data_IF_718677210392
#
_entry.id   IF_718677210392
#
_cell.length_a   1.000
_cell.length_b   1.000
_cell.length_c   1.000
_cell.angle_alpha   90.00
_cell.angle_beta   90.00
_cell.angle_gamma   90.00
#
_symmetry.space_group_name_H-M   'P 1'
#
loop_
_entity.id
_entity.type
_entity.pdbx_description
1 polymer ?
#
# COMPACT_ATOMS: atom_id res chain seq x y z
N UNK A 1 -3.43 8.78 33.67
CA UNK A 1 -4.46 8.48 33.40
C UNK A 1 -4.53 7.28 32.22
N UNK A 2 -4.77 6.32 32.49
CA UNK A 2 -4.65 5.05 31.16
C UNK A 2 -5.46 5.77 29.84
N UNK A 3 -4.85 5.99 28.83
CA UNK A 3 -5.83 6.52 27.73
C UNK A 3 -6.11 5.05 26.89
N UNK A 4 -7.11 4.41 27.14
CA UNK A 4 -7.81 3.46 25.72
C UNK A 4 -7.77 4.27 24.61
N UNK A 5 -7.75 3.93 23.91
CA UNK A 5 -7.95 4.24 22.40
C UNK A 5 -8.72 4.08 21.78
N UNK A 6 -10.03 4.44 21.63
CA UNK A 6 -11.27 3.99 21.15
C UNK A 6 -11.41 3.73 20.27
N UNK A 7 -10.52 2.58 19.56
CA UNK A 7 -10.60 2.54 17.75
C UNK A 7 -12.44 2.46 17.77
N UNK A 8 -13.34 2.97 16.90
CA UNK A 8 -14.71 2.77 16.35
C UNK A 8 -14.26 2.47 15.08
N UNK A 9 -14.52 1.34 14.83
CA UNK A 9 -14.67 0.19 13.45
C UNK A 9 -16.37 0.74 13.36
N UNK A 10 -16.16 1.47 12.09
CA UNK A 10 -17.55 1.41 11.73
C UNK A 10 -17.52 0.67 10.41
N UNK A 11 -18.02 -0.59 10.03
CA UNK A 11 -18.19 -1.22 8.94
C UNK A 11 -19.78 -1.07 8.47
N UNK A 12 -19.70 -0.05 7.33
CA UNK A 12 -20.60 -0.13 6.74
C UNK A 12 -20.12 -0.10 5.14
N UNK A 13 -21.21 -1.28 4.84
CA UNK A 13 -20.81 -1.94 3.67
C UNK A 13 -19.56 -2.71 2.72
N UNK A 14 -18.70 -3.27 3.66
CA UNK A 14 -17.58 -3.53 2.91
C UNK A 14 -16.62 -2.55 3.08
N UNK A 15 -17.03 -1.71 4.29
CA UNK A 15 -15.38 -0.47 4.10
C UNK A 15 -15.28 -0.70 6.07
N UNK A 16 -13.97 -1.02 6.23
CA UNK A 16 -13.84 -0.89 7.30
C UNK A 16 -12.74 0.47 7.91
N UNK A 17 -13.06 1.32 8.75
CA UNK A 17 -12.62 2.62 9.32
C UNK A 17 -12.34 2.87 10.33
N UNK A 18 -11.00 3.68 10.43
CA UNK A 18 -10.26 4.21 11.37
C UNK A 18 -10.19 5.22 11.55
N UNK A 19 -10.79 5.73 13.08
CA UNK A 19 -10.78 7.24 13.71
C UNK A 19 -10.06 6.74 15.10
N UNK A 20 -9.42 7.50 15.30
CA UNK A 20 -8.51 7.78 16.59
C UNK A 20 -8.70 9.54 16.58
N UNK A 21 -9.39 9.69 17.19
CA UNK A 21 -9.81 11.50 18.05
C UNK A 21 -9.53 11.80 19.55
N UNK A 22 -8.35 12.56 20.06
CA UNK A 22 -8.77 13.17 20.72
C UNK A 22 -9.73 14.29 20.89
N UNK A 23 -10.77 14.90 21.23
CA UNK A 23 -11.64 15.82 21.59
C UNK A 23 -11.81 16.16 20.31
N UNK A 24 -13.30 16.65 20.45
CA UNK A 24 -14.36 17.25 19.50
C UNK A 24 -13.74 18.91 19.26
N UNK A 25 -13.12 19.25 18.28
CA UNK A 25 -12.99 20.65 17.85
C UNK A 25 -12.44 20.93 16.41
N UNK A 26 -12.70 20.71 15.09
CA UNK A 26 -12.42 21.64 14.05
C UNK A 26 -11.96 20.60 12.77
N UNK A 27 -11.92 19.23 13.04
CA UNK A 27 -12.02 18.44 12.39
C UNK A 27 -13.22 18.01 10.79
N UNK A 28 -12.90 17.62 9.87
CA UNK A 28 -13.16 17.31 8.92
C UNK A 28 -13.98 16.18 9.31
N UNK A 29 -14.99 15.61 9.29
CA UNK A 29 -15.41 14.36 9.47
C UNK A 29 -15.14 13.21 8.35
N UNK A 30 -14.68 12.12 9.21
CA UNK A 30 -14.14 10.77 8.30
C UNK A 30 -14.71 10.91 7.21
N UNK A 31 -15.86 10.66 6.85
CA UNK A 31 -16.62 10.73 6.11
C UNK A 31 -16.72 11.62 4.82
N UNK A 32 -16.51 12.76 5.06
CA UNK A 32 -15.87 13.74 4.00
C UNK A 32 -14.55 13.44 3.70
N UNK A 33 -13.62 13.27 4.22
CA UNK A 33 -12.30 12.88 3.78
C UNK A 33 -12.01 11.64 3.00
N UNK A 34 -12.82 10.71 3.23
CA UNK A 34 -12.76 9.35 2.54
C UNK A 34 -14.14 9.80 1.64
N UNK A 35 -14.76 10.66 1.43
CA UNK A 35 -15.33 11.29 -0.18
C UNK A 35 -14.67 12.19 -1.27
N UNK A 36 -14.06 12.66 -0.45
CA UNK A 36 -12.58 13.18 -1.20
C UNK A 36 -11.53 13.25 -1.18
N UNK A 37 -11.19 11.77 -1.03
CA UNK A 37 -10.38 10.73 -1.49
C UNK A 37 -10.50 9.96 -2.61
N UNK A 38 -11.85 9.45 -2.15
CA UNK A 38 -12.12 8.62 -3.10
C UNK A 38 -12.78 9.04 -4.79
N UNK A 39 -13.05 10.57 -4.45
CA UNK A 39 -13.49 11.01 -5.70
C UNK A 39 -12.52 12.11 -6.44
N UNK A 40 -10.93 11.76 -5.66
CA UNK A 40 -9.88 12.69 -6.07
C UNK A 40 -9.02 11.89 -7.40
N UNK A 41 -9.37 12.37 -8.82
CA UNK A 41 -8.89 11.32 -9.78
C UNK A 41 -7.23 11.26 -9.52
N UNK A 42 -6.67 10.35 -10.35
CA UNK A 42 -5.60 10.32 -10.40
C UNK A 42 -4.88 11.23 -10.85
N UNK A 43 -3.63 11.83 -9.98
CA UNK A 43 -2.97 12.97 -10.14
C UNK A 43 -2.52 12.49 -11.73
N UNK A 44 -1.71 13.53 -12.80
CA UNK A 44 -1.32 13.08 -13.94
C UNK A 44 -0.10 12.64 -14.34
N UNK A 45 0.61 11.89 -14.64
CA UNK A 45 2.07 11.45 -14.30
C UNK A 45 2.48 12.20 -15.23
N UNK A 46 3.65 13.12 -15.49
CA UNK A 46 4.79 13.64 -15.91
C UNK A 46 5.44 12.31 -17.01
N UNK A 47 5.79 11.53 -16.89
CA UNK A 47 6.38 10.44 -17.65
C UNK A 47 5.64 8.91 -17.34
N UNK A 48 5.67 7.85 -18.09
CA UNK A 48 5.07 6.94 -18.04
C UNK A 48 5.90 5.65 -18.32
N UNK A 49 6.83 5.34 -17.81
CA UNK A 49 7.80 3.91 -18.32
C UNK A 49 6.43 3.01 -18.12
N UNK A 50 7.08 1.91 -18.90
CA UNK A 50 6.18 0.39 -18.96
C UNK A 50 7.75 -0.49 -19.06
N UNK A 51 7.60 -1.69 -18.50
CA UNK A 51 8.14 -2.83 -18.55
C UNK A 51 7.08 -3.67 -19.05
N UNK A 52 7.56 -4.22 -19.86
CA UNK A 52 7.07 -6.02 -20.71
C UNK A 52 7.66 -6.96 -20.28
N UNK A 53 7.03 -7.92 -19.72
CA UNK A 53 8.21 -9.61 -19.04
C UNK A 53 8.19 -10.16 -20.37
N UNK A 54 9.87 -10.06 -20.53
CA UNK A 54 10.10 -11.04 -21.76
C UNK A 54 9.51 -12.06 -21.79
N UNK A 55 10.43 -13.27 -22.77
CA UNK A 55 10.43 -14.44 -22.97
C UNK A 55 10.94 -14.94 -21.50
N UNK A 56 10.28 -16.22 -21.05
CA UNK A 56 10.88 -17.25 -19.94
C UNK A 56 10.41 -17.33 -18.67
N UNK A 57 9.59 -16.28 -18.48
CA UNK A 57 8.74 -16.02 -16.76
C UNK A 57 7.70 -16.69 -17.41
N UNK A 58 7.21 -17.79 -18.27
CA UNK A 58 6.20 -18.35 -18.38
C UNK A 58 5.63 -19.60 -18.44
N UNK A 59 7.20 -19.78 -18.37
CA UNK A 59 7.65 -21.80 -18.12
C UNK A 59 7.97 -22.38 -17.04
N UNK A 60 7.95 -21.60 -16.01
CA UNK A 60 8.31 -22.19 -14.72
C UNK A 60 7.21 -21.50 -13.75
N UNK A 61 6.28 -22.49 -13.39
CA UNK A 61 5.00 -22.49 -12.41
C UNK A 61 5.49 -21.97 -10.87
N UNK A 62 6.47 -22.89 -10.74
CA UNK A 62 7.03 -23.23 -9.28
C UNK A 62 8.28 -22.42 -9.21
N UNK A 63 8.53 -21.56 -9.63
CA UNK A 63 9.76 -20.76 -9.46
C UNK A 63 9.51 -19.77 -9.03
N UNK A 64 10.55 -18.81 -7.57
CA UNK A 64 10.56 -18.05 -7.51
C UNK A 64 11.12 -16.89 -8.04
N UNK A 65 10.84 -15.60 -8.20
CA UNK A 65 11.40 -14.37 -8.50
C UNK A 65 11.62 -13.43 -7.08
N UNK A 66 12.42 -12.80 -7.65
CA UNK A 66 12.72 -11.48 -6.89
C UNK A 66 12.35 -10.38 -7.66
N UNK A 67 10.59 -9.92 -7.26
CA UNK A 67 10.38 -8.93 -8.04
C UNK A 67 10.74 -7.65 -7.99
N UNK A 68 11.41 -7.02 -6.95
CA UNK A 68 12.68 -6.24 -7.58
C UNK A 68 13.34 -5.84 -8.34
N UNK A 69 14.30 -6.84 -8.16
CA UNK A 69 15.98 -6.95 -8.59
C UNK A 69 15.47 -7.89 -10.76
N UNK A 70 14.52 -8.42 -10.20
CA UNK A 70 14.04 -8.76 -11.95
C UNK A 70 13.61 -7.82 -12.65
N UNK A 71 12.47 -7.27 -12.17
CA UNK A 71 12.03 -6.10 -13.00
C UNK A 71 11.65 -4.21 -13.08
N UNK A 72 11.52 -4.25 -11.15
CA UNK A 72 11.37 -2.74 -10.60
C UNK A 72 12.70 -2.03 -10.53
N UNK A 73 14.03 -2.78 -10.47
CA UNK A 73 15.06 -2.27 -10.28
C UNK A 73 15.90 -0.88 -11.52
N UNK A 74 15.19 -1.64 -12.60
CA UNK A 74 15.57 -0.46 -13.71
C UNK A 74 14.84 0.51 -13.83
N UNK A 75 13.61 0.48 -13.32
CA UNK A 75 13.12 1.79 -13.56
C UNK A 75 12.31 2.83 -12.30
N UNK A 76 12.86 1.79 -10.89
CA UNK A 76 12.90 2.29 -9.44
C UNK A 76 14.08 3.21 -9.08
N UNK A 77 14.22 3.97 -8.94
CA UNK A 77 15.95 4.90 -8.76
C UNK A 77 15.69 4.84 -7.03
N UNK A 78 16.37 5.13 -6.45
CA UNK A 78 16.82 5.28 -4.94
C UNK A 78 17.33 6.05 -4.27
N UNK A 79 17.85 6.69 -3.10
CA UNK A 79 18.91 8.40 -2.98
C UNK A 79 18.39 8.43 -1.04
N UNK A 80 19.36 9.15 -0.85
CA UNK A 80 19.19 9.25 0.87
C UNK A 80 18.39 10.67 0.69
N UNK A 81 17.61 10.80 1.55
CA UNK A 81 17.03 12.19 1.99
C UNK A 81 17.55 12.31 3.23
N UNK A 82 18.01 13.55 3.06
CA UNK A 82 18.84 14.27 4.48
C UNK A 82 18.05 15.09 5.43
N UNK A 83 16.87 14.89 4.69
CA UNK A 83 15.99 15.58 5.75
C UNK A 83 15.79 14.81 7.11
N UNK A 84 14.98 13.74 6.81
CA UNK A 84 14.48 12.35 7.13
C UNK A 84 15.40 11.53 7.90
N UNK A 85 16.58 11.90 7.26
CA UNK A 85 18.00 10.56 7.67
C UNK A 85 17.81 9.19 7.08
N UNK A 86 17.18 9.04 6.00
CA UNK A 86 16.72 7.70 5.19
C UNK A 86 17.04 7.22 3.82
N UNK A 87 16.88 6.58 3.58
CA UNK A 87 16.70 5.73 1.80
C UNK A 87 15.30 5.77 1.90
N UNK A 88 15.18 6.24 0.58
CA UNK A 88 13.58 6.07 -0.10
C UNK A 88 14.04 5.91 -1.41
N UNK A 89 12.98 5.38 -2.22
CA UNK A 89 12.62 4.98 -3.54
C UNK A 89 11.53 5.45 -4.04
N UNK A 90 11.42 5.55 -5.44
CA UNK A 90 10.26 6.75 -6.37
C UNK A 90 10.65 5.81 -7.84
N UNK A 91 9.29 6.19 -8.40
CA UNK A 91 9.63 5.91 -10.30
C UNK A 91 10.54 6.48 -10.63
N UNK A 92 11.56 5.80 -11.79
CA UNK A 92 12.44 6.48 -12.42
C UNK A 92 12.59 8.12 -12.74
N UNK A 93 13.58 8.91 -12.82
CA UNK A 93 12.80 10.59 -12.74
C UNK A 93 12.15 11.35 -12.03
N UNK A 94 12.03 10.93 -11.06
CA UNK A 94 10.64 11.70 -9.80
C UNK A 94 9.40 10.94 -9.48
N UNK A 95 9.17 11.60 -8.50
CA UNK A 95 8.13 11.06 -7.61
C UNK A 95 6.63 11.37 -8.53
N UNK A 96 6.61 12.29 -9.36
CA UNK A 96 5.76 12.30 -10.48
C UNK A 96 5.37 11.83 -11.60
N UNK A 97 6.25 10.78 -11.85
CA UNK A 97 6.07 9.69 -12.57
C UNK A 97 5.34 8.41 -12.41
N UNK A 98 4.72 7.59 -13.31
CA UNK A 98 4.04 6.40 -13.39
C UNK A 98 5.08 5.30 -13.64
N UNK A 99 4.67 3.89 -13.24
CA UNK A 99 5.88 2.97 -13.70
C UNK A 99 4.65 1.61 -13.93
N UNK A 100 4.75 1.40 -15.38
CA UNK A 100 3.25 0.77 -15.77
C UNK A 100 3.96 -0.83 -15.75
N UNK A 101 3.70 -2.40 -15.31
CA UNK A 101 4.29 -3.42 -15.31
C UNK A 101 4.00 -4.75 -15.99
N UNK A 102 3.74 -4.88 -16.89
CA UNK A 102 2.92 -5.98 -17.47
C UNK A 102 3.19 -7.58 -17.59
N UNK A 103 3.43 -8.43 -17.07
CA UNK A 103 3.68 -9.32 -16.57
C UNK A 103 3.45 -10.34 -17.78
N UNK A 104 2.41 -9.97 -18.70
CA UNK A 104 1.37 -10.74 -19.30
C UNK A 104 1.10 -11.84 -18.97
N UNK A 105 2.34 -13.19 -19.38
CA UNK A 105 1.89 -14.69 -19.37
C UNK A 105 2.62 -15.53 -18.52
N UNK A 106 3.24 -14.53 -17.40
CA UNK A 106 4.44 -14.47 -16.84
C UNK A 106 3.40 -15.78 -15.21
N UNK A 107 4.00 -16.54 -14.99
CA UNK A 107 3.78 -17.77 -13.93
C UNK A 107 4.57 -17.49 -12.96
N UNK A 108 4.53 -18.29 -11.58
CA UNK A 108 5.43 -18.17 -10.72
C UNK A 108 5.29 -17.31 -9.08
N UNK A 109 6.23 -17.44 -8.42
CA UNK A 109 5.67 -16.32 -7.35
C UNK A 109 7.03 -15.48 -7.33
N UNK A 110 6.20 -13.90 -7.24
CA UNK A 110 7.11 -12.97 -7.04
C UNK A 110 7.32 -12.31 -6.28
N UNK A 111 8.25 -12.53 -5.58
CA UNK A 111 8.40 -11.81 -4.09
C UNK A 111 8.64 -10.23 -3.87
N UNK A 112 8.04 -9.57 -3.83
CA UNK A 112 8.73 -8.21 -3.17
C UNK A 112 8.96 -7.68 -1.66
N UNK A 113 10.35 -8.06 -1.55
CA UNK A 113 10.89 -8.01 0.25
C UNK A 113 11.68 -6.73 -0.14
N UNK A 114 11.70 -5.89 1.18
CA UNK A 114 12.51 -5.01 1.31
C UNK A 114 12.11 -3.51 0.72
N UNK A 115 11.64 -3.33 -0.01
CA UNK A 115 11.39 -2.19 -0.74
C UNK A 115 10.55 -1.32 0.62
N UNK A 116 11.39 -0.51 1.04
CA UNK A 116 10.71 0.39 2.71
C UNK A 116 11.03 1.99 2.33
N UNK A 117 10.48 2.48 2.51
CA UNK A 117 10.28 4.04 1.88
C UNK A 117 10.11 4.80 0.31
N UNK A 118 8.87 3.32 -0.07
CA UNK A 118 8.84 4.01 -1.96
C UNK A 118 7.93 5.25 -1.48
N UNK A 119 8.70 6.57 -1.81
CA UNK A 119 8.04 7.71 -2.04
C UNK A 119 7.30 8.20 -2.60
N UNK A 120 6.92 7.49 -3.88
CA UNK A 120 6.19 7.58 -4.95
C UNK A 120 6.63 7.39 -6.20
N UNK A 121 5.63 8.33 -7.30
CA UNK A 121 5.45 7.77 -8.72
C UNK A 121 4.37 6.40 -8.78
N UNK A 122 3.36 6.76 -9.14
CA UNK A 122 2.35 5.48 -9.27
C UNK A 122 2.99 4.09 -9.98
N UNK A 123 2.57 3.12 -9.12
CA UNK A 123 3.21 1.68 -9.64
C UNK A 123 2.27 0.67 -10.05
N UNK A 124 1.78 0.63 -11.07
CA UNK A 124 1.45 -0.37 -11.48
C UNK A 124 2.05 -2.36 -11.84
N UNK A 125 1.63 -2.95 -11.23
CA UNK A 125 1.82 -4.31 -11.35
C UNK A 125 0.58 -5.19 -11.82
N UNK A 126 0.98 -5.66 -13.18
CA UNK A 126 -0.24 -6.79 -13.86
C UNK A 126 0.36 -7.92 -13.64
N UNK A 127 0.01 -9.01 -13.40
CA UNK A 127 0.49 -10.37 -13.00
C UNK A 127 -0.67 -11.04 -12.98
N UNK A 128 -1.40 -11.22 -13.29
CA UNK A 128 -2.79 -12.30 -13.32
C UNK A 128 -2.80 -13.47 -13.62
N UNK A 129 -1.95 -14.02 -13.82
CA UNK A 129 -1.49 -15.59 -13.73
C UNK A 129 -0.57 -16.17 -13.12
N UNK A 130 0.26 -14.99 -11.68
CA UNK A 130 1.35 -15.16 -11.12
C UNK A 130 0.86 -15.05 -9.68
N UNK A 131 1.35 -15.48 -8.74
CA UNK A 131 1.47 -14.82 -7.29
C UNK A 131 2.31 -13.93 -6.73
N UNK A 132 2.03 -13.09 -6.20
CA UNK A 132 2.42 -12.08 -5.75
C UNK A 132 2.78 -12.38 -4.53
N UNK A 133 4.37 -12.29 -3.40
CA UNK A 133 4.34 -12.23 -2.46
C UNK A 133 4.73 -11.21 -1.72
N UNK A 134 4.43 -10.29 -0.92
CA UNK A 134 4.97 -9.00 0.23
C UNK A 134 5.45 -9.28 1.20
N UNK A 135 6.23 -9.64 1.24
CA UNK A 135 7.32 -9.58 2.20
C UNK A 135 7.96 -11.35 2.31
N UNK A 136 8.85 -11.66 2.25
CA UNK A 136 9.54 -12.88 2.26
C UNK A 136 10.36 -13.07 3.59
N UNK A 137 11.63 -11.84 3.55
CA UNK A 137 11.91 -11.75 4.50
C UNK A 137 12.27 -10.36 5.20
N UNK A 138 11.95 -9.18 4.74
CA UNK A 138 11.60 -8.02 5.23
C UNK A 138 10.19 -7.38 4.57
N UNK A 139 9.59 -6.39 5.42
CA UNK A 139 8.17 -5.89 4.49
C UNK A 139 8.72 -4.97 3.85
N UNK A 140 7.54 -4.31 3.34
CA UNK A 140 7.25 -2.91 2.23
C UNK A 140 6.76 -2.20 2.84
N UNK A 141 7.07 -0.54 2.02
CA UNK A 141 6.22 0.64 2.67
C UNK A 141 6.16 1.39 1.59
N UNK A 142 5.11 1.83 1.54
CA UNK A 142 4.69 2.65 0.26
C UNK A 142 3.92 4.10 0.97
N UNK A 143 4.67 5.12 0.87
CA UNK A 143 4.60 6.36 1.27
C UNK A 143 3.91 7.75 0.18
N UNK A 144 4.07 8.85 0.32
CA UNK A 144 4.64 9.88 -0.82
C UNK A 144 4.71 10.84 0.01
N UNK A 145 5.32 11.84 -0.80
CA UNK A 145 5.65 13.18 0.09
C UNK A 145 4.84 14.26 -0.26
N UNK A 146 4.67 14.87 0.86
CA UNK A 146 3.72 16.13 1.27
C UNK A 146 4.91 17.44 -0.07
N UNK A 147 3.55 17.58 -1.03
CA UNK A 147 4.36 18.76 -2.20
C UNK A 147 3.09 20.02 -2.47
N UNK A 148 3.49 20.85 -3.20
CA UNK A 148 2.20 21.83 -3.14
C UNK A 148 1.30 20.97 -4.19
N UNK A 149 1.20 20.05 -4.75
CA UNK A 149 0.27 19.50 -5.36
C UNK A 149 -0.47 18.57 -4.43
N UNK A 150 -0.22 18.26 -3.13
CA UNK A 150 -1.07 17.16 -2.59
C UNK A 150 -1.20 16.32 -3.06
N UNK A 151 0.20 15.87 -3.71
CA UNK A 151 -0.45 14.28 -4.51
C UNK A 151 -0.30 13.01 -3.74
N UNK A 152 -1.41 11.72 -4.70
CA UNK A 152 -1.91 10.68 -3.92
C UNK A 152 -0.71 10.05 -4.68
N UNK A 153 0.38 9.20 -3.99
CA UNK A 153 0.99 8.25 -4.14
C UNK A 153 0.00 7.02 -4.54
N UNK A 154 -0.25 6.38 -5.99
CA UNK A 154 -1.33 5.33 -5.90
C UNK A 154 0.03 3.58 -6.56
N UNK A 155 -0.42 3.14 -5.72
CA UNK A 155 0.25 1.11 -5.81
C UNK A 155 -0.23 0.38 -6.27
N UNK A 156 -0.90 -0.29 -7.43
CA UNK A 156 -1.85 -1.22 -7.76
C UNK A 156 -0.97 -2.50 -7.79
N UNK A 157 -1.50 -3.53 -7.51
CA UNK A 157 -1.11 -5.59 -7.62
C UNK A 157 -2.15 -5.71 -8.47
N UNK A 158 -2.19 -6.36 -9.45
CA UNK A 158 -2.91 -6.97 -10.06
C UNK A 158 -2.29 -8.72 -10.43
N UNK A 159 -2.44 -9.42 -9.82
CA UNK A 159 -2.09 -10.92 -9.27
C UNK A 159 -2.97 -12.45 -9.09
N UNK A 160 -2.93 -13.20 -9.85
CA UNK A 160 -3.63 -14.56 -9.25
C UNK A 160 -4.01 -14.78 -7.86
N UNK A 161 -3.01 -14.57 -7.23
CA UNK A 161 -2.98 -14.71 -5.41
C UNK A 161 -2.04 -13.82 -4.91
N UNK A 162 -2.58 -12.84 -3.66
CA UNK A 162 -1.86 -12.45 -2.84
C UNK A 162 -1.47 -13.11 -1.65
N UNK A 163 -0.41 -12.77 -1.27
CA UNK A 163 0.51 -13.52 -0.15
C UNK A 163 1.03 -12.08 0.24
N UNK A 164 0.26 -11.83 1.67
CA UNK A 164 1.08 -10.92 2.66
C UNK A 164 1.61 -11.62 3.86
N UNK A 165 3.12 -11.99 3.98
CA UNK A 165 3.70 -12.58 4.78
C UNK A 165 4.68 -12.03 5.41
N UNK A 166 5.09 -11.06 5.14
CA UNK A 166 5.54 -10.01 6.47
C UNK A 166 4.76 -8.75 6.58
N UNK A 167 4.93 -7.33 7.09
CA UNK A 167 5.36 -5.85 7.30
C UNK A 167 4.64 -5.81 6.00
N UNK A 168 3.37 -4.67 6.16
CA UNK A 168 3.02 -3.57 4.79
C UNK A 168 2.85 -2.58 5.38
N UNK A 169 3.53 -1.60 5.62
CA UNK A 169 3.37 -0.17 6.33
C UNK A 169 2.38 0.92 4.67
N UNK A 170 1.50 0.94 5.21
CA UNK A 170 0.98 2.37 4.29
C UNK A 170 0.90 3.37 4.72
N UNK A 171 1.47 4.60 3.90
CA UNK A 171 1.90 6.15 3.87
C UNK A 171 2.63 6.18 5.55
N UNK A 172 3.17 5.41 5.63
CA UNK A 172 4.69 5.58 6.61
C UNK A 172 4.96 7.01 7.02
N UNK A 173 5.75 7.19 7.81
CA UNK A 173 6.70 8.16 8.17
C UNK A 173 8.22 7.55 7.34
N UNK A 174 8.53 8.57 6.61
CA UNK A 174 10.12 8.25 6.12
C UNK A 174 11.08 8.94 7.21
N UNK A 175 12.00 7.62 7.79
CA UNK A 175 12.66 7.65 8.51
C UNK A 175 12.52 8.82 10.13
N UNK A 176 13.29 9.72 10.73
CA UNK A 176 13.11 10.55 11.24
C UNK A 176 11.52 11.03 11.27
N UNK A 177 11.30 11.60 10.17
CA UNK A 177 10.37 12.50 9.98
C UNK A 177 10.53 13.88 10.34
N UNK A 178 11.75 14.21 10.17
CA UNK A 178 12.12 15.76 10.51
C UNK A 178 12.03 16.42 9.12
N UNK A 179 12.23 16.01 8.68
CA UNK A 179 12.15 16.75 6.80
C UNK A 179 10.66 16.86 6.19
N UNK A 180 10.91 16.32 4.71
CA UNK A 180 9.34 16.03 3.86
C UNK A 180 8.42 15.03 4.93
N UNK A 181 7.17 15.49 5.49
CA UNK A 181 6.19 15.22 5.45
C UNK A 181 5.21 14.29 4.45
N UNK A 182 4.75 13.07 5.04
CA UNK A 182 3.98 12.65 4.03
C UNK A 182 2.83 12.79 3.54
N UNK A 183 2.12 12.89 2.39
CA UNK A 183 0.68 13.15 1.83
C UNK A 183 -0.20 12.12 2.08
N UNK A 184 -0.54 11.37 1.20
CA UNK A 184 -1.57 10.77 1.16
C UNK A 184 -1.00 9.27 0.17
N UNK A 185 -1.58 7.97 0.18
CA UNK A 185 -0.84 6.89 -0.49
C UNK A 185 -2.08 6.03 -0.55
N UNK A 186 -2.61 5.58 -1.50
CA UNK A 186 -3.76 4.12 -2.37
C UNK A 186 -2.77 3.10 -2.67
N UNK A 187 -2.99 1.74 -1.80
CA UNK A 187 -2.47 0.58 -2.24
C UNK A 187 -3.56 -0.08 -2.40
N UNK A 188 -3.83 -0.55 -3.79
CA UNK A 188 -4.55 -1.35 -4.44
C UNK A 188 -4.26 -2.68 -4.11
N UNK A 189 -4.68 -4.07 -3.83
CA UNK A 189 -4.18 -5.46 -3.85
C UNK A 189 -5.70 -6.30 -4.79
N UNK A 190 -5.58 -6.43 -6.13
CA UNK A 190 -6.50 -6.62 -6.58
C UNK A 190 -6.21 -8.47 -6.90
N UNK A 191 -7.07 -9.28 -6.70
CA UNK A 191 -6.86 -10.78 -6.53
C UNK A 191 -7.58 -10.90 -7.28
N UNK A 192 -7.22 -11.79 -8.34
CA UNK A 192 -8.80 -12.94 -9.21
C UNK A 192 -9.29 -13.89 -8.51
N UNK A 193 -8.13 -15.14 -7.24
CA UNK A 193 -8.31 -16.09 -6.48
C UNK A 193 -8.33 -15.49 -5.20
N UNK A 194 -7.39 -15.49 -4.39
CA UNK A 194 -7.35 -15.26 -2.64
C UNK A 194 -6.54 -13.98 -2.49
N UNK A 195 -6.47 -13.13 -1.45
CA UNK A 195 -5.73 -12.21 -0.63
C UNK A 195 -5.44 -12.71 0.80
N UNK A 196 -4.45 -13.32 1.11
CA UNK A 196 -4.26 -13.87 2.07
C UNK A 196 -2.74 -13.18 3.07
N UNK A 197 -3.14 -13.08 4.42
CA UNK A 197 -1.48 -13.10 5.01
C UNK A 197 -0.93 -13.86 6.16
N UNK A 198 -0.04 -14.32 6.46
CA UNK A 198 0.57 -15.01 7.39
C UNK A 198 -0.45 -14.26 8.93
N UNK A 199 -0.26 -15.16 9.74
CA UNK A 199 -0.28 -15.21 11.30
C UNK A 199 0.70 -13.54 12.14
N UNK A 200 2.02 -14.07 11.64
CA UNK A 200 2.76 -12.92 11.52
C UNK A 200 3.37 -11.24 11.27
N UNK A 201 2.25 -11.33 10.05
CA UNK A 201 2.03 -10.26 9.17
C UNK A 201 1.41 -9.31 9.97
N UNK A 202 2.03 -7.91 9.51
CA UNK A 202 1.33 -6.44 10.26
C UNK A 202 0.57 -5.85 9.16
N UNK A 203 -0.17 -5.31 8.75
CA UNK A 203 -0.92 -4.37 7.84
C UNK A 203 -0.89 -2.74 9.06
N UNK A 204 -0.06 -2.15 8.41
CA UNK A 204 -0.53 -0.60 9.24
C UNK A 204 -0.42 0.56 8.33
N UNK A 205 -1.80 1.04 8.63
CA UNK A 205 -2.10 2.22 8.03
C UNK A 205 -2.30 3.52 8.62
N UNK A 206 -1.02 4.56 8.15
CA UNK A 206 -0.88 5.70 8.65
C UNK A 206 -2.07 6.89 8.70
N UNK A 207 -2.23 7.77 9.10
CA UNK A 207 -2.80 8.73 8.57
C UNK A 207 -2.58 9.25 6.79
N UNK A 208 -3.92 9.45 5.84
CA UNK A 208 -3.64 9.62 4.91
C UNK A 208 -3.98 8.38 3.80
N UNK A 209 -3.54 6.97 4.31
CA UNK A 209 -3.67 5.85 3.93
C UNK A 209 -5.42 5.34 3.52
N UNK A 210 -5.09 4.85 1.68
CA UNK A 210 -6.19 4.04 1.91
C UNK A 210 -5.81 2.61 1.16
N UNK A 211 -6.63 1.23 1.68
CA UNK A 211 -5.96 0.26 1.29
C UNK A 211 -7.32 -0.34 0.76
N UNK A 212 -7.04 -0.59 -0.82
CA UNK A 212 -7.94 -1.22 -1.58
C UNK A 212 -7.92 -2.78 -1.58
N UNK A 213 -8.77 -3.53 -1.69
CA UNK A 213 -8.97 -5.19 -1.57
C UNK A 213 -9.65 -5.24 -2.53
N UNK A 214 -9.61 -6.04 -3.90
CA UNK A 214 -10.45 -6.21 -4.66
C UNK A 214 -9.86 -7.60 -5.09
N UNK A 215 -11.49 -8.37 -4.99
CA UNK A 215 -11.08 -10.08 -4.78
C UNK A 215 -12.44 -10.43 -5.56
N UNK A 216 -12.17 -11.37 -6.75
CA UNK A 216 -12.87 -11.81 -7.74
C UNK A 216 -13.59 -13.33 -7.68
N UNK A 217 -13.14 -13.93 -6.96
CA UNK A 217 -13.37 -15.36 -6.06
C UNK A 217 -14.04 -15.28 -5.05
N UNK A 218 -15.13 -16.25 -4.75
CA UNK A 218 -15.44 -17.07 -3.65
C UNK A 218 -14.60 -17.12 -2.36
N UNK A 219 -13.77 -17.04 -2.85
CA UNK A 219 -12.45 -17.14 -1.81
C UNK A 219 -11.46 -16.32 -1.32
N UNK A 220 -12.07 -15.32 -0.36
CA UNK A 220 -11.89 -13.85 -1.19
C UNK A 220 -11.09 -13.20 -0.47
N UNK A 221 -10.74 -12.94 1.18
CA UNK A 221 -9.77 -12.27 1.39
C UNK A 221 -9.52 -12.75 2.82
N UNK A 222 -8.88 -13.46 3.37
CA UNK A 222 -8.23 -13.70 4.88
C UNK A 222 -6.98 -13.65 5.47
N UNK A 223 -7.19 -12.23 6.25
CA UNK A 223 -5.98 -11.87 7.10
C UNK A 223 -5.59 -12.04 8.52
N UNK A 224 -4.70 -13.10 8.43
CA UNK A 224 -4.48 -13.79 9.32
C UNK A 224 -4.07 -12.92 10.76
N UNK A 225 -3.28 -12.47 10.14
CA UNK A 225 -1.99 -11.18 10.52
C UNK A 225 -2.71 -9.63 11.60
N UNK A 226 -2.26 -8.94 12.18
CA UNK A 226 -2.35 -7.50 12.82
C UNK A 226 -3.16 -6.99 11.50
N UNK A 227 -3.87 -6.03 11.51
CA UNK A 227 -4.40 -4.65 10.81
C UNK A 227 -4.65 -3.37 11.52
N UNK A 228 -3.25 -2.85 11.59
CA UNK A 228 -3.61 -1.65 12.31
C UNK A 228 -3.80 -0.60 11.93
N UNK A 229 -5.19 0.02 11.94
CA UNK A 229 -5.44 1.44 11.55
C UNK A 229 -5.64 2.44 12.43
N UNK A 230 -5.07 3.56 11.26
CA UNK A 230 -4.90 4.90 12.38
C UNK A 230 -3.47 5.09 13.53
N UNK A 231 -2.30 4.29 12.97
CA UNK A 231 -1.04 4.30 13.56
C UNK A 231 -0.54 5.63 13.83
N UNK A 232 0.42 5.79 15.17
CA UNK A 232 0.73 7.22 15.13
C UNK A 232 1.87 7.58 14.40
N UNK A 233 1.95 8.44 13.44
CA UNK A 233 2.68 8.81 12.18
C UNK A 233 4.16 9.34 12.64
N UNK A 234 4.09 9.97 13.83
CA UNK A 234 4.93 11.34 14.46
C UNK A 234 5.07 11.17 15.56
N UNK A 235 6.65 11.35 16.20
CA UNK A 235 6.80 10.58 17.56
C UNK A 235 5.80 12.23 18.42
N UNK A 236 5.66 12.06 19.13
CA UNK A 236 4.80 13.26 20.01
C UNK A 236 3.47 14.15 19.43
N UNK A 237 3.21 13.86 18.29
CA UNK A 237 2.04 14.43 17.58
C UNK A 237 0.87 13.86 17.76
N UNK A 238 0.27 13.32 19.28
CA UNK A 238 -0.84 12.36 19.85
C UNK A 238 -2.36 13.14 19.55
N UNK A 239 -2.08 14.49 19.27
CA UNK A 239 -3.36 14.69 18.55
C UNK A 239 -3.41 15.20 17.22
N UNK A 240 -2.72 14.39 16.24
CA UNK A 240 -3.07 14.58 15.01
C UNK A 240 -4.08 13.74 14.65
N UNK A 241 -4.95 14.04 13.69
CA UNK A 241 -5.74 13.31 13.13
C UNK A 241 -5.33 12.42 12.57
N UNK A 242 -5.51 11.04 12.40
CA UNK A 242 -5.08 9.85 11.67
C UNK A 242 -6.17 9.19 11.11
N UNK A 243 -6.57 9.65 9.59
CA UNK A 243 -7.32 8.85 8.73
C UNK A 243 -6.50 7.85 8.10
N UNK A 244 -7.37 6.59 8.02
CA UNK A 244 -7.32 5.60 6.90
C UNK A 244 -9.03 4.74 6.53
N UNK A 245 -8.48 4.41 5.44
CA UNK A 245 -9.48 3.40 5.32
C UNK A 245 -9.15 2.13 4.40
N UNK A 246 -9.89 0.83 5.07
CA UNK A 246 -9.92 -0.61 4.20
C UNK A 246 -11.05 -0.58 3.26
N UNK A 247 -11.22 -0.08 2.14
CA UNK A 247 -11.76 -0.75 1.18
C UNK A 247 -12.01 -1.83 0.64
N UNK A 248 -13.08 -2.47 0.90
CA UNK A 248 -13.57 -4.24 0.58
C UNK A 248 -15.04 -4.14 -0.31
N UNK A 249 -15.35 -3.13 -1.08
CA UNK A 249 -16.32 -3.04 -1.42
C UNK A 249 -16.66 -3.92 -2.56
N UNK A 250 -15.62 -4.06 -3.52
CA UNK A 250 -15.15 -5.12 -4.73
C UNK A 250 -14.42 -6.16 -4.10
N UNK A 251 -15.03 -6.71 -3.22
CA UNK A 251 -14.93 -8.08 -2.42
C UNK A 251 -15.76 -9.02 -2.73
N UNK A 252 -15.99 -10.29 -3.91
CA UNK A 252 -17.18 -10.50 -4.30
C UNK A 252 -17.81 -11.58 -3.29
N UNK A 253 -16.52 -12.89 -2.62
CA UNK A 253 -16.59 -13.42 -1.40
C UNK A 253 -16.32 -13.61 -0.32
N UNK A 254 -15.55 -14.24 1.03
CA UNK A 254 -15.69 -14.08 2.29
C UNK A 254 -14.70 -13.23 2.68
N UNK A 255 -14.58 -12.11 3.40
CA UNK A 255 -13.70 -11.05 3.86
C UNK A 255 -13.57 -11.45 5.01
N UNK A 256 -12.71 -11.53 5.92
CA UNK A 256 -12.47 -12.22 7.39
C UNK A 256 -10.74 -11.44 8.19
N UNK A 257 -11.13 -10.62 8.52
CA UNK A 257 -10.04 -10.30 9.84
C UNK A 257 -9.60 -10.86 11.05
N UNK A 258 -8.63 -11.62 11.22
CA UNK A 258 -8.49 -12.45 12.33
C UNK A 258 -8.07 -11.51 13.71
N UNK A 259 -6.96 -10.55 13.31
CA UNK A 259 -6.99 -9.78 14.25
C UNK A 259 -6.84 -8.24 14.18
#
# INVERSE_FOLDING_TARGET
AFFTTVIIPAIVGGIATGAAVGTVSGLLSWGLKQAEQANKAPDKPDKVWRIQAGRGFDNFPHKQYDLYKSLLSSKIDGGWDWGNAARHYWVKDGQWNKLEVDMQNAVGTYNLSGLINFTGGDLDVNMQKATLRLGQFNGNSFTSFKDSADRTTRVNFDAKNILIDNFVEINNRVGSGAGRKASSTVLTLKSSEKITSRENAEISLYDGATLNLVSSSNQSVDLYGKVWMGRLQYVGAYLAPSYSTIDTSKVTGEMNFRQ
#
